data_IF_727815114231
#
_entry.id   IF_727815114231
#
_cell.length_a   1.000
_cell.length_b   1.000
_cell.length_c   1.000
_cell.angle_alpha   90.00
_cell.angle_beta   90.00
_cell.angle_gamma   90.00
#
_symmetry.space_group_name_H-M   'P 1'
#
loop_
_entity.id
_entity.type
_entity.pdbx_description
1 polymer ?
#
# COMPACT_ATOMS: atom_id res chain seq x y z
N UNK A 1 12.85 1.35 -15.63
CA UNK A 1 11.16 0.54 -15.97
C UNK A 1 11.43 -0.74 -15.28
N UNK A 2 12.30 -1.81 -15.21
CA UNK A 2 12.13 -2.89 -14.46
C UNK A 2 11.95 -2.95 -13.69
N UNK A 3 12.73 -2.13 -12.54
CA UNK A 3 12.04 -1.75 -11.00
C UNK A 3 11.05 -1.48 -10.79
N UNK A 4 10.34 -0.68 -11.53
CA UNK A 4 8.85 0.17 -11.59
C UNK A 4 7.84 -1.43 -11.86
N UNK A 5 8.26 -2.04 -12.72
CA UNK A 5 6.95 -3.56 -12.95
C UNK A 5 7.51 -4.56 -12.17
N UNK A 6 8.74 -4.55 -11.40
CA UNK A 6 9.19 -5.60 -10.24
C UNK A 6 8.01 -4.95 -8.77
N UNK A 7 8.14 -3.79 -8.68
CA UNK A 7 8.01 -3.32 -7.36
C UNK A 7 5.87 -3.40 -7.63
N UNK A 8 5.45 -2.92 -9.02
CA UNK A 8 4.40 -2.52 -8.97
C UNK A 8 3.13 -3.40 -10.32
N UNK A 9 3.91 -4.09 -10.51
CA UNK A 9 3.59 -5.14 -11.67
C UNK A 9 2.39 -5.82 -10.73
N UNK A 10 1.12 -6.35 -11.47
CA UNK A 10 1.29 -5.94 -13.34
C UNK A 10 0.77 -4.35 -13.11
N UNK A 11 1.22 -4.10 -14.29
CA UNK A 11 0.68 -2.43 -14.88
C UNK A 11 0.79 -2.31 -15.87
N UNK A 12 0.38 -0.97 -16.76
CA UNK A 12 0.40 -0.64 -17.57
C UNK A 12 0.90 0.48 -18.41
N UNK A 13 1.44 0.49 -19.73
CA UNK A 13 2.16 1.84 -20.13
C UNK A 13 1.26 3.26 -19.70
N UNK A 14 0.07 3.37 -19.61
CA UNK A 14 -0.50 4.39 -19.04
C UNK A 14 -0.35 4.78 -17.63
N UNK A 15 -0.21 3.50 -16.53
CA UNK A 15 0.21 3.79 -15.32
C UNK A 15 1.63 3.97 -14.88
N UNK A 16 2.32 3.64 -15.87
CA UNK A 16 3.71 3.83 -15.64
C UNK A 16 3.69 5.47 -16.15
N UNK A 17 3.35 5.93 -17.47
CA UNK A 17 3.59 7.39 -17.67
C UNK A 17 2.73 8.42 -16.78
N UNK A 18 2.10 8.19 -15.83
CA UNK A 18 1.77 8.71 -15.08
C UNK A 18 2.52 8.41 -13.64
N UNK A 19 3.02 7.65 -13.25
CA UNK A 19 3.53 7.12 -11.91
C UNK A 19 5.01 8.20 -12.30
N UNK A 20 5.84 7.98 -13.87
CA UNK A 20 7.13 8.33 -13.78
C UNK A 20 6.95 9.93 -14.64
N UNK A 21 5.84 10.49 -14.55
CA UNK A 21 5.79 11.64 -14.80
C UNK A 21 5.83 12.28 -16.50
N UNK A 22 5.73 11.18 -17.27
CA UNK A 22 6.10 11.05 -18.69
C UNK A 22 5.05 11.02 -19.15
N UNK A 23 5.10 11.54 -21.01
CA UNK A 23 4.37 11.64 -21.87
C UNK A 23 3.82 10.25 -22.00
N UNK A 24 3.01 9.86 -22.75
CA UNK A 24 2.99 8.39 -23.13
C UNK A 24 3.63 7.68 -24.30
N UNK A 25 4.11 8.62 -25.18
CA UNK A 25 4.81 7.90 -26.45
C UNK A 25 6.25 7.85 -25.62
N UNK A 26 6.78 8.29 -24.49
CA UNK A 26 8.19 8.37 -24.10
C UNK A 26 7.90 7.23 -23.10
N UNK A 27 6.94 6.64 -22.58
CA UNK A 27 6.58 5.96 -21.80
C UNK A 27 6.83 4.52 -22.45
N UNK A 28 5.91 4.36 -23.45
CA UNK A 28 5.84 3.28 -24.35
C UNK A 28 7.57 3.08 -24.84
N UNK A 29 8.08 3.90 -25.84
CA UNK A 29 9.56 3.47 -26.30
C UNK A 29 10.20 3.13 -24.18
N UNK A 30 10.19 3.58 -23.34
CA UNK A 30 10.88 2.87 -22.51
C UNK A 30 10.71 1.62 -22.26
N UNK A 31 9.32 0.96 -22.61
CA UNK A 31 8.93 -0.06 -22.75
C UNK A 31 9.48 -1.29 -23.77
N UNK A 32 9.93 -0.69 -24.51
CA UNK A 32 9.98 -1.12 -25.83
C UNK A 32 11.19 -2.79 -25.52
N UNK A 33 12.08 -2.03 -24.84
CA UNK A 33 13.23 -2.90 -24.77
C UNK A 33 13.09 -4.22 -23.94
N UNK A 34 11.86 -3.84 -22.92
CA UNK A 34 11.64 -5.12 -22.15
C UNK A 34 10.39 -6.22 -23.07
N UNK A 35 10.33 -5.34 -23.37
CA UNK A 35 8.63 -6.31 -24.19
C UNK A 35 8.70 -8.09 -24.10
N UNK A 36 10.14 -8.41 -24.63
CA UNK A 36 10.65 -10.43 -24.71
C UNK A 36 10.90 -11.05 -23.47
N UNK A 37 10.42 -9.56 -21.89
CA UNK A 37 10.86 -10.18 -20.88
C UNK A 37 9.58 -10.17 -20.05
N UNK A 38 8.31 -9.33 -20.67
CA UNK A 38 7.21 -9.38 -20.21
C UNK A 38 6.35 -10.02 -20.51
N UNK A 39 5.31 -10.87 -19.35
CA UNK A 39 3.94 -11.02 -20.01
C UNK A 39 3.06 -10.41 -19.29
N UNK A 40 1.98 -10.78 -20.26
CA UNK A 40 0.58 -10.36 -19.93
C UNK A 40 -0.03 -11.20 -18.89
N UNK A 41 -0.65 -10.66 -17.71
CA UNK A 41 -1.12 -10.78 -16.83
C UNK A 41 -2.80 -10.11 -16.77
N UNK A 42 -3.47 -11.30 -16.46
CA UNK A 42 -5.23 -11.02 -16.24
C UNK A 42 -5.77 -10.93 -14.88
N UNK A 43 -6.37 -10.08 -14.54
CA UNK A 43 -6.78 -10.10 -13.07
C UNK A 43 -8.28 -8.87 -13.11
N UNK A 44 -9.38 -10.24 -12.46
CA UNK A 44 -10.73 -9.24 -12.56
C UNK A 44 -11.25 -9.27 -13.67
N UNK A 45 -11.21 -8.01 -14.61
CA UNK A 45 -11.67 -7.62 -15.56
C UNK A 45 -10.59 -6.74 -16.44
N UNK A 46 -9.69 -6.82 -15.62
CA UNK A 46 -8.36 -5.92 -16.72
C UNK A 46 -6.93 -6.32 -16.67
N UNK A 47 -6.33 -6.28 -17.36
CA UNK A 47 -5.24 -6.94 -17.84
C UNK A 47 -3.87 -5.88 -17.84
N UNK A 48 -2.68 -6.53 -17.75
CA UNK A 48 -1.46 -5.45 -17.26
C UNK A 48 -0.23 -6.30 -17.54
N UNK A 49 1.03 -5.62 -17.53
CA UNK A 49 2.12 -6.58 -18.01
C UNK A 49 3.01 -6.30 -16.66
N UNK A 50 3.66 -7.75 -16.59
CA UNK A 50 4.63 -8.14 -15.73
C UNK A 50 5.84 -8.46 -16.08
N UNK A 51 7.09 -8.68 -15.29
CA UNK A 51 8.41 -9.37 -15.42
C UNK A 51 7.82 -10.33 -15.57
N UNK A 52 8.35 -11.54 -16.50
CA UNK A 52 8.52 -13.04 -16.64
C UNK A 52 8.84 -13.76 -15.38
N UNK A 53 9.68 -13.55 -14.80
CA UNK A 53 10.25 -14.09 -13.50
C UNK A 53 9.29 -13.46 -12.40
N UNK A 54 9.20 -12.72 -12.30
CA UNK A 54 8.14 -12.27 -10.94
C UNK A 54 6.70 -12.72 -11.28
N UNK A 55 6.29 -12.84 -12.50
CA UNK A 55 5.32 -13.67 -12.80
C UNK A 55 5.16 -15.53 -12.24
N UNK A 56 6.32 -15.88 -12.62
CA UNK A 56 6.62 -17.29 -12.03
C UNK A 56 6.95 -17.44 -10.30
N UNK A 57 7.14 -16.24 -10.20
CA UNK A 57 7.64 -16.46 -8.83
C UNK A 57 5.75 -16.33 -7.94
N UNK A 58 5.28 -15.63 -8.60
CA UNK A 58 3.98 -14.79 -7.45
C UNK A 58 3.01 -15.90 -7.32
N UNK A 59 2.80 -16.93 -8.62
CA UNK A 59 2.33 -18.07 -7.73
C UNK A 59 2.79 -19.09 -7.21
N UNK A 60 3.54 -18.67 -6.66
CA UNK A 60 3.99 -19.62 -6.03
C UNK A 60 4.21 -19.26 -4.02
N UNK A 61 3.51 -17.90 -4.53
CA UNK A 61 3.82 -16.78 -2.91
C UNK A 61 2.34 -17.62 -2.03
N UNK A 62 2.14 -16.94 -1.10
CA UNK A 62 0.93 -17.17 0.55
C UNK A 62 0.35 -15.56 0.06
N UNK A 63 -0.50 -15.85 -0.11
CA UNK A 63 -2.17 -14.72 0.02
C UNK A 63 -1.47 -13.84 0.98
N UNK A 64 -1.39 -12.60 0.98
CA UNK A 64 -0.57 -11.22 2.30
C UNK A 64 -1.56 -11.71 3.12
N UNK A 65 -1.11 -11.77 4.58
CA UNK A 65 -2.13 -12.24 5.10
C UNK A 65 -1.56 -11.56 6.94
N UNK A 66 -2.42 -11.22 7.36
CA UNK A 66 -2.23 -10.20 8.53
C UNK A 66 -2.35 -8.58 8.80
N UNK A 67 -1.46 -8.11 9.75
CA UNK A 67 -1.92 -6.59 9.88
C UNK A 67 -0.48 -5.93 9.82
N UNK A 68 -0.68 -4.64 8.70
CA UNK A 68 0.38 -3.94 8.71
C UNK A 68 -0.17 -2.88 8.74
N UNK A 69 0.98 -1.89 9.25
CA UNK A 69 0.28 -0.30 9.68
C UNK A 69 1.95 0.79 8.62
N UNK A 70 1.23 1.03 7.74
CA UNK A 70 1.92 1.58 6.51
C UNK A 70 2.31 3.20 6.78
N UNK A 71 3.28 3.78 6.70
CA UNK A 71 3.32 5.42 6.80
C UNK A 71 3.05 6.19 5.84
N UNK A 72 2.39 7.26 6.03
CA UNK A 72 2.23 8.39 5.09
C UNK A 72 2.65 8.40 3.98
N UNK A 73 2.59 8.56 2.99
CA UNK A 73 3.79 8.37 1.90
C UNK A 73 3.94 7.30 1.22
N UNK A 74 4.06 6.26 1.38
CA UNK A 74 4.84 5.02 1.89
C UNK A 74 4.55 4.57 0.02
N UNK A 75 5.65 3.77 -0.24
CA UNK A 75 5.70 3.86 -1.71
C UNK A 75 4.66 2.97 -2.16
N UNK A 76 4.54 1.92 -1.57
CA UNK A 76 3.33 1.12 -1.96
C UNK A 76 1.83 1.70 -2.02
N UNK A 77 1.34 2.72 -0.73
CA UNK A 77 0.20 3.44 -1.32
C UNK A 77 0.48 4.15 -2.66
N UNK A 78 1.64 4.94 -3.44
CA UNK A 78 2.08 5.79 -4.82
C UNK A 78 1.66 5.05 -5.55
N UNK A 79 1.08 3.53 -5.75
CA UNK A 79 0.38 3.01 -6.59
C UNK A 79 -0.55 3.56 -7.43
N UNK A 80 -0.86 3.31 -9.18
CA UNK A 80 -1.50 4.41 -9.48
C UNK A 80 -2.92 4.00 -9.69
N UNK A 81 -3.17 2.53 -9.42
CA UNK A 81 -4.50 2.40 -9.35
C UNK A 81 -4.45 1.66 -7.86
N UNK A 82 -5.60 3.13 -7.36
CA UNK A 82 -5.66 2.87 -5.55
C UNK A 82 -6.88 2.57 -5.22
N UNK A 83 -7.74 2.10 -6.64
CA UNK A 83 -8.77 0.61 -6.01
C UNK A 83 -8.20 -0.55 -5.43
N UNK A 84 -7.04 -0.99 -5.93
CA UNK A 84 -6.43 -2.61 -5.41
C UNK A 84 -6.67 -2.03 -4.09
N UNK A 85 -6.21 -0.64 -3.28
CA UNK A 85 -5.83 -0.17 -1.81
C UNK A 85 -6.88 -0.15 -0.76
N UNK A 86 -7.60 0.58 -1.49
CA UNK A 86 -8.53 1.01 -0.68
C UNK A 86 -9.75 0.88 -1.39
N UNK A 87 -10.90 -0.16 -0.98
CA UNK A 87 -11.82 -0.09 -1.17
C UNK A 87 -13.24 0.45 -0.58
N UNK A 88 -13.90 0.83 -1.65
CA UNK A 88 -15.57 1.35 -0.67
C UNK A 88 -15.28 3.03 -0.78
N UNK A 89 -16.62 3.60 -0.73
CA UNK A 89 -16.40 5.40 -0.92
C UNK A 89 -16.16 5.83 0.42
N UNK A 90 -16.07 5.24 1.58
CA UNK A 90 -16.32 6.20 2.93
C UNK A 90 -14.43 6.10 2.80
N UNK A 91 -13.66 5.03 2.83
CA UNK A 91 -12.19 4.86 2.97
C UNK A 91 -11.65 5.76 2.11
N UNK A 92 -12.01 5.51 0.36
CA UNK A 92 -11.50 6.42 -0.25
C UNK A 92 -11.67 7.82 -0.12
N UNK A 93 -12.91 8.41 0.39
CA UNK A 93 -13.00 10.16 1.00
C UNK A 93 -12.02 10.11 2.24
N UNK A 94 -11.81 9.48 2.98
CA UNK A 94 -11.19 9.30 4.01
C UNK A 94 -9.83 9.52 3.67
N UNK A 95 -9.14 8.98 2.73
CA UNK A 95 -7.24 9.07 2.29
C UNK A 95 -7.45 9.85 1.11
N UNK A 96 -7.92 10.46 0.19
CA UNK A 96 -7.97 11.09 -0.75
C UNK A 96 -8.38 12.53 -1.09
N UNK A 97 -8.93 13.17 -0.02
CA UNK A 97 -9.67 13.86 0.42
C UNK A 97 -8.81 15.28 0.21
N UNK A 98 -8.86 16.30 -0.16
CA UNK A 98 -7.81 17.33 -0.36
C UNK A 98 -7.45 18.49 0.79
N UNK A 99 -7.89 18.15 2.01
CA UNK A 99 -7.47 19.50 2.97
C UNK A 99 -6.82 18.94 4.08
N UNK A 100 -6.10 18.01 4.59
CA UNK A 100 -5.66 18.01 5.65
C UNK A 100 -4.47 16.79 5.96
N UNK A 101 -3.79 16.47 6.97
CA UNK A 101 -2.95 15.59 7.38
C UNK A 101 -3.14 14.52 6.58
N UNK A 102 -2.31 13.58 5.94
CA UNK A 102 -2.41 12.84 5.03
C UNK A 102 -2.05 11.58 6.09
N UNK A 103 -3.22 10.74 6.70
CA UNK A 103 -3.10 9.30 7.34
C UNK A 103 -2.19 8.57 7.27
N UNK A 104 -1.47 7.82 7.57
CA UNK A 104 -1.22 6.15 7.78
C UNK A 104 -2.11 4.93 6.99
N UNK A 105 -2.15 4.07 6.86
CA UNK A 105 -2.78 2.97 6.45
C UNK A 105 -2.74 2.26 7.32
N UNK A 106 -3.90 1.33 7.73
CA UNK A 106 -3.67 -0.25 8.51
C UNK A 106 -4.18 -0.70 7.44
N UNK A 107 -3.82 -2.05 7.05
CA UNK A 107 -3.71 -3.30 6.23
C UNK A 107 -3.85 -4.15 6.68
N UNK A 108 -5.23 -5.25 6.71
CA UNK A 108 -5.43 -6.93 7.28
C UNK A 108 -5.57 -7.24 5.77
N UNK A 109 -4.57 -8.28 5.89
CA UNK A 109 -4.99 -9.32 4.32
C UNK A 109 -4.95 -8.50 2.73
N UNK A 110 -3.91 -7.50 3.16
CA UNK A 110 -3.55 -6.39 1.70
C UNK A 110 -5.04 -5.50 1.79
N UNK A 111 -5.94 -5.48 2.37
CA UNK A 111 -6.81 -4.37 2.23
C UNK A 111 -6.41 -3.32 3.20
N UNK A 112 -6.79 -2.19 2.84
CA UNK A 112 -6.96 -0.82 3.80
C UNK A 112 -8.55 -0.96 4.85
N UNK A 113 -8.27 -0.93 5.72
CA UNK A 113 -9.34 -0.99 6.92
C UNK A 113 -9.55 0.11 7.83
N UNK A 114 -8.35 0.93 8.26
CA UNK A 114 -8.15 2.21 9.13
C UNK A 114 -7.76 2.97 8.79
N UNK A 115 -7.64 4.02 9.04
CA UNK A 115 -6.34 5.17 8.92
C UNK A 115 -5.85 4.99 10.18
N UNK A 116 -4.46 5.74 10.16
CA UNK A 116 -3.82 5.88 11.67
C UNK A 116 -2.55 7.52 11.53
N UNK A 117 -2.80 7.73 13.22
CA UNK A 117 -1.74 8.87 12.98
C UNK A 117 -0.53 8.47 14.35
N UNK A 118 0.23 8.89 14.26
CA UNK A 118 1.28 9.00 15.31
C UNK A 118 1.67 10.34 15.59
N UNK A 119 2.17 10.13 16.89
CA UNK A 119 2.69 10.96 17.63
C UNK A 119 3.88 10.70 18.54
N UNK A 120 5.17 11.23 18.72
CA UNK A 120 6.12 11.03 19.54
C UNK A 120 6.37 12.03 20.48
N UNK A 121 6.29 11.56 22.12
CA UNK A 121 7.17 12.16 22.89
C UNK A 121 7.95 11.34 23.40
N UNK A 122 9.10 12.01 23.82
CA UNK A 122 10.50 11.57 24.26
C UNK A 122 10.95 10.41 23.21
N UNK A 123 11.09 9.36 23.92
CA UNK A 123 11.77 8.31 23.32
C UNK A 123 10.76 7.23 22.82
N UNK A 124 9.66 7.94 22.69
CA UNK A 124 8.17 7.06 22.25
C UNK A 124 7.51 7.42 21.62
N UNK A 125 6.89 6.53 20.38
CA UNK A 125 5.73 6.52 19.33
C UNK A 125 4.55 6.10 20.21
N UNK A 126 3.36 6.92 20.02
CA UNK A 126 2.18 6.68 20.30
C UNK A 126 1.35 6.52 18.94
N UNK A 127 0.66 5.41 18.57
CA UNK A 127 -0.62 5.46 17.54
C UNK A 127 -1.86 5.80 17.88
N UNK A 128 -2.51 6.62 17.21
CA UNK A 128 -4.49 6.70 17.28
C UNK A 128 -4.30 5.92 15.95
N UNK A 129 -5.35 5.09 16.09
CA UNK A 129 -6.13 4.00 15.25
C UNK A 129 -7.40 4.81 15.04
N UNK A 130 -8.34 5.38 14.24
CA UNK A 130 -9.26 5.61 13.41
C UNK A 130 -10.13 4.52 12.85
N UNK A 131 -10.68 3.85 13.52
CA UNK A 131 -11.78 2.94 12.94
C UNK A 131 -13.35 3.16 12.32
N UNK A 132 -13.07 2.96 11.18
CA UNK A 132 -13.98 3.47 10.29
C UNK A 132 -15.57 2.84 10.30
N UNK A 133 -15.30 1.54 11.63
CA UNK A 133 -16.12 0.62 11.55
C UNK A 133 -15.93 -0.99 10.58
N UNK A 134 -14.71 -0.61 10.02
CA UNK A 134 -14.58 -1.84 8.60
C UNK A 134 -13.87 -2.91 10.27
N UNK A 135 -13.48 -4.54 9.15
CA UNK A 135 -12.77 -5.28 10.49
C UNK A 135 -11.91 -5.56 10.72
N UNK A 136 -11.75 -3.94 11.60
CA UNK A 136 -10.78 -3.69 12.82
C UNK A 136 -10.96 -4.92 14.06
N UNK A 137 -11.96 -5.05 13.88
CA UNK A 137 -12.44 -6.17 15.21
C UNK A 137 -12.34 -7.90 14.78
N UNK A 138 -11.91 -8.01 13.66
CA UNK A 138 -10.79 -9.41 13.58
C UNK A 138 -9.19 -9.37 14.02
N UNK A 139 -8.57 -7.98 14.23
CA UNK A 139 -7.33 -7.55 14.43
C UNK A 139 -7.01 -8.45 15.90
N UNK A 140 -6.30 -8.93 16.31
CA UNK A 140 -5.98 -9.09 17.60
C UNK A 140 -5.05 -7.74 18.77
N UNK A 141 -5.24 -8.05 19.95
CA UNK A 141 -4.56 -6.56 20.44
C UNK A 141 -2.93 -7.05 20.45
N UNK A 142 -2.71 -7.91 20.39
CA UNK A 142 -1.05 -8.23 20.64
C UNK A 142 -0.83 -8.01 18.71
N UNK A 143 -1.64 -8.75 18.30
CA UNK A 143 -1.11 -8.27 16.61
C UNK A 143 -0.93 -6.72 16.44
N UNK A 144 -1.62 -5.60 16.96
CA UNK A 144 -1.86 -4.35 17.33
C UNK A 144 -0.43 -3.52 18.21
N UNK A 145 -0.32 -4.32 18.80
CA UNK A 145 1.10 -3.99 19.61
C UNK A 145 2.25 -4.62 18.76
N UNK A 146 2.17 -5.87 18.35
CA UNK A 146 3.44 -5.88 17.42
C UNK A 146 4.05 -5.13 16.38
N UNK A 147 2.73 -4.83 15.26
CA UNK A 147 3.24 -3.98 14.42
C UNK A 147 3.73 -2.25 14.55
N UNK A 148 2.68 -2.32 16.01
CA UNK A 148 2.94 -0.91 16.68
C UNK A 148 4.18 -0.37 16.99
N UNK A 149 5.18 -1.59 17.28
CA UNK A 149 6.42 -1.87 17.83
C UNK A 149 7.05 -1.76 17.00
N UNK A 150 6.91 -2.41 15.78
CA UNK A 150 7.65 -2.40 14.72
C UNK A 150 8.05 -1.36 14.17
N UNK A 151 6.49 -0.20 13.89
CA UNK A 151 7.00 0.76 13.13
C UNK A 151 7.73 1.80 14.52
N UNK A 152 7.75 1.46 15.61
CA UNK A 152 8.61 2.78 16.35
C UNK A 152 9.76 2.37 16.27
N UNK A 153 10.21 0.84 16.43
CA UNK A 153 11.20 0.56 15.49
C UNK A 153 12.44 1.25 14.37
N UNK A 154 11.31 0.66 13.38
CA UNK A 154 11.64 1.63 12.40
C UNK A 154 11.97 2.95 12.76
N UNK A 155 11.76 3.40 13.32
CA UNK A 155 11.28 5.03 13.74
C UNK A 155 13.17 5.48 14.82
N UNK A 156 13.29 4.46 15.21
CA UNK A 156 14.62 4.46 16.23
C UNK A 156 13.53 4.82 17.93
N UNK A 157 12.45 4.63 17.92
CA UNK A 157 12.12 4.85 18.87
C UNK A 157 11.76 3.90 20.14
N UNK A 158 11.15 3.70 20.60
CA UNK A 158 10.07 2.73 21.50
C UNK A 158 8.77 2.86 21.26
N UNK A 159 7.57 1.81 21.63
CA UNK A 159 6.47 2.06 21.33
C UNK A 159 5.84 2.52 23.10
N UNK A 160 5.65 3.13 22.72
CA UNK A 160 4.29 4.20 23.49
C UNK A 160 3.29 3.24 23.90
N UNK A 161 2.64 2.17 22.93
CA UNK A 161 1.23 1.74 22.74
C UNK A 161 0.66 2.19 21.82
N UNK A 162 -0.84 2.01 21.63
CA UNK A 162 -1.51 2.65 20.56
C UNK A 162 -2.88 2.89 21.44
N UNK A 163 -4.11 3.35 20.37
CA UNK A 163 -5.28 3.93 20.85
C UNK A 163 -6.33 4.03 19.63
N UNK A 164 -7.29 3.21 20.20
CA UNK A 164 -8.78 3.22 19.14
C UNK A 164 -9.68 4.48 19.55
N UNK A 165 -10.04 5.02 17.99
CA UNK A 165 -11.35 6.23 18.09
C UNK A 165 -11.72 5.63 16.69
N UNK A 166 -13.41 5.85 17.46
CA UNK A 166 -14.45 5.78 16.21
C UNK A 166 -14.38 6.90 15.95
N UNK A 167 -14.94 6.96 14.07
CA UNK A 167 -15.42 8.35 13.70
C UNK A 167 -16.77 8.03 12.44
#
# INVERSE_FOLDING_TARGET
>A
MARYLHCYGPATEEGFARWAGVGLPQARRMWEPLLERLVEVAWDNASGWMLEQDAMTLGHHPIPDGLRLLGPNDPWIQQDDRSFIVQGKQLYKYFYKANGVIPGMVLYDGQCVAGWFQRRQGNKLYVTIEDMGLPLTRVSVDELDEEVARLALAHGLRSGGFSLTQI
#
